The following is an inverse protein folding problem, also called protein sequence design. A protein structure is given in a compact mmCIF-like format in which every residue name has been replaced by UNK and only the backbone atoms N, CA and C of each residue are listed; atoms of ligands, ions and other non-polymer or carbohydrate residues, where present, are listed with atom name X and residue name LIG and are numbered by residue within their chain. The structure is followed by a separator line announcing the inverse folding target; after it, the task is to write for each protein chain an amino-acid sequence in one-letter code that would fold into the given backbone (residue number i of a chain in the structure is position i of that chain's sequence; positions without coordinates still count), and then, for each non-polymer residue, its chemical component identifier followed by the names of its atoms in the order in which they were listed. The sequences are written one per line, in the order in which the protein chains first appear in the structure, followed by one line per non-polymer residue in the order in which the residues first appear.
data_IF_336701241093
#
_entry.id   IF_336701241093
#
_cell.length_a   1.000
_cell.length_b   1.000
_cell.length_c   1.000
_cell.angle_alpha   90.00
_cell.angle_beta   90.00
_cell.angle_gamma   90.00
#
_symmetry.space_group_name_H-M   'P 1'
#
loop_
_entity.id
_entity.type
_entity.pdbx_description
1 polymer ?
#
# COMPACT_ATOMS: atom_id res chain seq x y z
N UNK A 1 -16.34 -37.50 42.78
CA UNK A 1 -16.28 -36.88 43.01
C UNK A 1 -14.84 -35.78 42.78
N UNK A 2 -14.85 -34.61 42.19
CA UNK A 2 -14.14 -33.50 42.83
C UNK A 2 -12.80 -33.73 42.57
N UNK A 3 -11.35 -32.79 41.79
CA UNK A 3 -11.94 -31.74 41.39
C UNK A 3 -10.72 -31.08 40.10
N UNK A 4 -10.73 -30.84 39.00
CA UNK A 4 -9.86 -29.87 38.33
C UNK A 4 -9.52 -28.77 38.36
N UNK A 5 -8.71 -28.43 39.40
CA UNK A 5 -8.26 -27.24 39.09
C UNK A 5 -7.28 -26.02 38.57
N UNK A 6 -8.70 -25.61 37.66
CA UNK A 6 -8.37 -24.23 36.74
C UNK A 6 -7.50 -23.37 37.13
N UNK A 7 -6.15 -23.41 36.57
CA UNK A 7 -4.96 -22.27 36.56
C UNK A 7 -5.11 -21.36 36.00
N UNK A 8 -5.35 -20.24 35.94
CA UNK A 8 -5.91 -18.96 35.05
C UNK A 8 -4.82 -18.42 33.84
N UNK A 9 -4.97 -18.48 32.88
CA UNK A 9 -4.13 -17.48 32.29
C UNK A 9 -4.55 -15.88 32.05
N UNK A 10 -4.33 -15.20 32.76
CA UNK A 10 -4.29 -13.86 32.87
C UNK A 10 -3.25 -13.17 32.00
N UNK A 11 -3.02 -13.46 30.95
CA UNK A 11 -2.41 -13.23 29.79
C UNK A 11 -2.74 -10.75 29.91
N UNK A 12 -1.94 -9.90 30.21
CA UNK A 12 -2.04 -9.04 30.64
C UNK A 12 -2.03 -8.61 28.84
N UNK A 13 -3.31 -8.04 28.05
CA UNK A 13 -2.96 -7.46 27.12
C UNK A 13 -2.72 -5.79 27.69
N UNK A 14 -1.11 -5.53 27.31
CA UNK A 14 -0.57 -4.42 26.70
C UNK A 14 -1.49 -3.69 25.82
N UNK A 15 -2.38 -3.23 26.26
CA UNK A 15 -2.37 -2.08 24.76
C UNK A 15 -1.95 -1.26 24.33
N UNK A 16 -0.85 -1.77 23.44
CA UNK A 16 -0.34 -1.09 22.67
C UNK A 16 -0.89 0.45 22.11
N UNK A 17 -0.71 1.32 22.34
CA UNK A 17 -1.38 2.58 21.32
C UNK A 17 -1.61 2.47 19.72
N UNK A 18 -2.39 2.99 19.22
CA UNK A 18 -2.38 2.83 17.69
C UNK A 18 -0.96 2.97 17.32
N UNK A 19 -0.07 2.62 16.15
CA UNK A 19 0.99 3.58 15.94
C UNK A 19 0.10 4.78 15.17
N UNK A 20 0.82 5.48 15.85
CA UNK A 20 0.73 7.08 14.94
C UNK A 20 0.81 6.60 13.55
N UNK A 21 -0.49 7.31 12.86
CA UNK A 21 -0.22 7.02 11.45
C UNK A 21 1.08 8.14 10.71
N UNK A 22 1.38 7.60 10.15
CA UNK A 22 3.06 8.34 9.32
C UNK A 22 2.33 8.64 8.13
N UNK A 23 2.29 9.88 7.93
CA UNK A 23 2.07 9.93 6.30
C UNK A 23 3.81 9.74 5.46
N UNK A 24 3.35 9.52 4.45
CA UNK A 24 4.06 9.53 3.47
C UNK A 24 3.62 10.28 2.27
N UNK A 25 4.52 11.15 1.78
CA UNK A 25 4.27 11.83 0.47
C UNK A 25 4.46 10.91 -0.60
N UNK A 26 3.62 10.60 -0.90
CA UNK A 26 3.71 9.49 -2.56
C UNK A 26 3.70 10.72 -3.39
N UNK A 27 4.68 10.83 -4.56
CA UNK A 27 4.54 11.39 -6.00
C UNK A 27 4.01 10.51 -6.83
N UNK A 28 2.68 10.80 -7.67
CA UNK A 28 2.57 10.24 -8.79
C UNK A 28 3.13 10.62 -10.26
N UNK A 29 4.16 9.98 -9.84
CA UNK A 29 5.20 10.25 -11.21
C UNK A 29 4.72 10.53 -12.19
N UNK A 30 3.92 9.47 -12.45
CA UNK A 30 3.37 9.26 -14.21
C UNK A 30 1.94 8.95 -14.20
N UNK A 31 0.92 9.66 -14.59
CA UNK A 31 -0.33 9.50 -15.10
C UNK A 31 -0.26 9.53 -16.30
N UNK A 32 -0.30 8.36 -17.06
CA UNK A 32 -0.17 8.82 -18.96
C UNK A 32 -0.50 7.59 -19.45
N UNK A 33 0.09 7.36 -20.74
CA UNK A 33 -0.06 5.72 -21.37
C UNK A 33 0.93 4.95 -21.93
N UNK A 34 1.44 3.70 -21.94
CA UNK A 34 2.49 3.75 -22.55
C UNK A 34 2.43 3.66 -24.23
N UNK A 35 3.26 3.72 -25.20
CA UNK A 35 3.09 3.63 -26.33
C UNK A 35 2.39 2.60 -27.47
N UNK A 36 1.78 2.01 -26.50
CA UNK A 36 0.91 0.83 -26.79
C UNK A 36 -0.51 1.28 -26.48
N UNK A 37 -0.70 1.92 -25.99
CA UNK A 37 -1.62 3.34 -25.20
C UNK A 37 -2.51 2.29 -23.79
N UNK A 38 -1.62 1.69 -23.62
CA UNK A 38 -1.71 0.89 -21.93
C UNK A 38 -2.02 2.19 -21.11
N UNK A 39 -2.87 2.50 -19.99
CA UNK A 39 -2.33 3.28 -19.60
C UNK A 39 -1.27 3.06 -17.88
N UNK A 40 -0.43 4.34 -17.90
CA UNK A 40 0.19 3.51 -17.00
C UNK A 40 0.72 4.11 -15.47
N UNK A 41 0.07 3.97 -14.65
CA UNK A 41 0.29 4.69 -13.41
C UNK A 41 1.35 3.70 -12.61
N UNK A 42 2.12 4.49 -12.19
CA UNK A 42 2.82 3.90 -11.23
C UNK A 42 3.44 5.29 -10.33
N UNK A 43 3.11 4.80 -8.66
CA UNK A 43 2.96 5.52 -7.89
C UNK A 43 4.46 5.26 -7.39
N UNK A 44 5.25 6.24 -7.43
CA UNK A 44 6.95 6.50 -7.13
C UNK A 44 6.75 7.31 -5.61
N UNK A 45 7.41 6.43 -4.69
CA UNK A 45 8.08 7.10 -3.90
C UNK A 45 9.56 6.65 -3.50
N UNK A 46 10.12 8.34 -3.30
CA UNK A 46 11.64 7.95 -3.16
C UNK A 46 12.00 7.15 -1.74
N UNK A 47 13.30 7.03 -2.41
CA UNK A 47 13.83 5.88 -0.95
C UNK A 47 13.74 6.39 0.25
N UNK A 48 14.31 7.99 0.35
CA UNK A 48 14.66 8.60 1.56
C UNK A 48 13.44 8.39 2.29
N UNK A 49 11.66 8.61 1.50
CA UNK A 49 10.92 8.70 2.10
C UNK A 49 10.10 7.58 2.66
N UNK A 50 10.53 6.85 1.96
CA UNK A 50 10.01 5.63 1.86
C UNK A 50 10.07 4.04 3.38
N UNK A 51 11.60 4.92 3.73
CA UNK A 51 11.80 3.99 5.38
C UNK A 51 10.70 3.42 5.84
N UNK A 52 9.35 3.40 5.90
CA UNK A 52 8.62 2.81 6.92
C UNK A 52 7.88 1.46 6.04
N UNK A 53 8.30 1.92 4.64
CA UNK A 53 7.33 0.73 3.79
C UNK A 53 8.40 -0.47 3.45
N UNK A 54 7.82 -1.44 3.76
CA UNK A 54 8.55 -2.71 4.33
C UNK A 54 9.07 -3.34 2.18
N UNK A 55 9.52 -2.48 1.62
CA UNK A 55 10.34 -2.80 0.40
C UNK A 55 11.21 -3.43 0.58
N UNK A 56 12.11 -4.17 -0.42
CA UNK A 56 13.17 -5.26 -0.53
C UNK A 56 13.60 -5.04 -1.84
N UNK A 57 14.97 -4.97 -2.22
CA UNK A 57 15.67 -4.22 -2.93
C UNK A 57 15.69 -5.74 -4.15
N UNK A 58 15.12 -6.04 -5.14
CA UNK A 58 15.46 -6.69 -6.18
C UNK A 58 13.64 -7.55 -6.37
N UNK A 59 12.72 -7.85 -5.23
CA UNK A 59 12.01 -8.32 -4.88
C UNK A 59 10.02 -7.82 -5.08
N UNK A 60 8.96 -8.58 -5.53
CA UNK A 60 8.01 -7.87 -5.02
C UNK A 60 7.36 -8.17 -3.72
N UNK A 61 7.40 -6.96 -3.04
CA UNK A 61 6.52 -7.28 -1.53
C UNK A 61 5.09 -6.91 -2.15
N UNK A 62 4.08 -7.78 -1.51
CA UNK A 62 2.98 -7.58 -1.38
C UNK A 62 2.31 -6.89 -0.20
N UNK A 63 1.49 -5.82 -0.21
CA UNK A 63 0.83 -4.77 1.01
C UNK A 63 -0.28 -4.24 0.79
N UNK A 64 -1.04 -4.64 1.70
CA UNK A 64 -2.22 -4.24 1.98
C UNK A 64 -2.13 -2.33 1.72
N UNK A 65 -3.14 -2.08 0.58
CA UNK A 65 -3.61 -1.22 0.01
C UNK A 65 -4.81 -0.46 0.07
N UNK A 66 -5.19 0.55 0.42
CA UNK A 66 -6.74 1.33 0.56
C UNK A 66 -6.34 2.53 -0.32
N UNK A 67 -7.82 2.23 -1.64
CA UNK A 67 -8.00 3.05 -2.16
C UNK A 67 -9.62 3.77 -2.13
N UNK A 68 -9.47 5.08 -1.68
CA UNK A 68 -10.80 5.46 -1.32
C UNK A 68 -11.91 4.92 -0.70
N UNK A 69 -11.08 4.21 0.42
CA UNK A 69 -11.74 3.18 1.60
C UNK A 69 -11.90 1.78 1.17
N UNK A 70 -11.82 1.53 0.00
CA UNK A 70 -11.74 0.25 -0.60
C UNK A 70 -10.55 -0.65 -0.77
N UNK A 71 -10.53 -1.72 -0.03
CA UNK A 71 -9.21 -2.76 0.05
C UNK A 71 -8.80 -2.86 -0.92
N UNK A 72 -7.21 -3.07 -1.01
CA UNK A 72 -6.27 -4.27 -2.31
C UNK A 72 -5.52 -4.38 -1.69
N UNK A 73 -4.57 -5.25 -2.17
CA UNK A 73 -3.41 -6.31 -2.22
C UNK A 73 -2.54 -5.15 -3.50
N UNK A 74 -1.54 -4.41 -3.19
CA UNK A 74 -0.73 -3.43 -4.12
C UNK A 74 1.03 -4.39 -3.89
N UNK A 75 1.28 -4.26 -4.93
CA UNK A 75 2.98 -4.85 -4.40
C UNK A 75 3.46 -3.50 -4.60
N UNK A 76 4.99 -3.91 -3.57
CA UNK A 76 6.32 -2.86 -3.51
C UNK A 76 7.51 -3.33 -4.49
N UNK A 77 7.77 -2.78 -5.09
CA UNK A 77 9.13 -2.99 -5.94
C UNK A 77 10.31 -1.90 -5.57
N UNK A 78 11.35 -2.06 -5.71
CA UNK A 78 12.23 -1.39 -5.48
C UNK A 78 13.89 -2.13 -6.29
N UNK A 79 14.73 -1.17 -6.94
CA UNK A 79 15.41 -1.73 -7.47
C UNK A 79 16.81 -1.16 -7.52
N UNK A 80 17.84 -1.89 -6.92
CA UNK A 80 19.15 -0.81 -6.31
C UNK A 80 19.56 0.05 -7.66
N UNK A 81 19.54 0.13 -8.83
CA UNK A 81 19.84 1.26 -9.33
C UNK A 81 19.05 2.46 -9.37
N UNK A 82 17.16 2.26 -8.96
CA UNK A 82 16.81 3.29 -8.88
C UNK A 82 16.52 4.01 -7.45
N UNK A 83 16.32 5.35 -7.48
CA UNK A 83 16.21 6.29 -6.23
C UNK A 83 14.68 5.76 -5.85
N UNK A 84 13.95 4.95 -6.59
CA UNK A 84 12.50 5.46 -5.91
C UNK A 84 12.34 3.95 -5.79
N UNK A 85 10.88 3.54 -4.83
CA UNK A 85 10.19 2.37 -4.47
C UNK A 85 9.02 2.78 -5.19
N UNK A 86 8.55 1.56 -6.05
CA UNK A 86 7.15 1.65 -6.87
C UNK A 86 6.06 0.93 -6.02
N UNK A 87 4.67 1.64 -6.31
CA UNK A 87 3.72 0.75 -6.44
C UNK A 87 3.38 0.01 -7.31
N UNK A 88 3.38 -1.33 -7.11
CA UNK A 88 2.85 -1.43 -9.20
C UNK A 88 1.38 -1.86 -9.36
N UNK A 89 1.34 -1.11 -10.55
CA UNK A 89 0.24 -0.92 -11.09
C UNK A 89 -1.28 -2.06 -10.99
N UNK A 90 -1.07 -2.82 -10.84
CA UNK A 90 -1.64 -4.09 -11.06
C UNK A 90 -1.94 -4.59 -9.31
N UNK A 91 -3.38 -4.80 -9.08
CA UNK A 91 -3.60 -4.81 -7.70
C UNK A 91 -4.93 -6.19 -7.77
N UNK A 92 -4.66 -6.86 -6.34
CA UNK A 92 -5.83 -7.63 -6.51
C UNK A 92 -6.90 -6.56 -5.19
N UNK A 93 -8.19 -7.25 -5.57
CA UNK A 93 -9.32 -6.37 -5.15
C UNK A 93 -9.95 -7.41 -3.72
N UNK A 94 -10.76 -7.81 -3.16
CA UNK A 94 -11.05 -8.19 -1.80
C UNK A 94 -11.09 -9.69 -2.55
N UNK A 95 -12.13 -9.95 -3.71
CA UNK A 95 -12.19 -11.43 -4.34
C UNK A 95 -11.06 -11.52 -4.61
N UNK A 96 -9.45 -11.21 -4.48
CA UNK A 96 -8.51 -11.46 -5.51
C UNK A 96 -8.33 -11.28 -7.24
N UNK A 97 -9.57 -10.74 -7.58
CA UNK A 97 -9.25 -10.25 -8.78
C UNK A 97 -7.90 -9.93 -9.55
N UNK A 98 -7.27 -9.50 -10.27
CA UNK A 98 -6.49 -8.90 -10.78
C UNK A 98 -7.30 -7.11 -11.53
N UNK A 99 -7.08 -6.22 -10.68
CA UNK A 99 -7.31 -5.00 -11.22
C UNK A 99 -6.40 -4.02 -11.36
N UNK A 100 -6.68 -3.24 -12.21
CA UNK A 100 -5.17 -2.13 -12.75
C UNK A 100 -5.21 -1.14 -11.61
N UNK A 101 -4.70 -0.09 -11.01
CA UNK A 101 -4.74 1.02 -9.90
C UNK A 101 -4.92 1.99 -11.15
N UNK A 102 -4.59 1.96 -12.19
CA UNK A 102 -5.12 3.36 -13.03
C UNK A 102 -6.84 3.11 -13.66
N UNK A 103 -7.33 1.86 -13.45
CA UNK A 103 -8.96 1.58 -13.75
C UNK A 103 -9.67 2.50 -12.58
N UNK A 104 -9.09 1.51 -11.08
CA UNK A 104 -9.93 2.48 -9.68
C UNK A 104 -9.39 4.19 -9.76
N UNK A 105 -8.16 4.56 -9.78
CA UNK A 105 -8.32 5.84 -9.74
C UNK A 105 -9.24 6.56 -10.98
N UNK A 106 -9.23 6.04 -11.78
CA UNK A 106 -10.47 6.82 -13.41
C UNK A 106 -11.73 6.57 -12.79
N UNK A 107 -11.84 5.51 -12.08
CA UNK A 107 -13.58 5.25 -11.44
C UNK A 107 -14.06 6.07 -10.54
N UNK A 108 -12.51 7.07 -9.79
CA UNK A 108 -13.14 7.97 -8.77
C UNK A 108 -12.52 9.03 -9.21
N UNK A 109 -12.95 9.59 -10.72
CA UNK A 109 -12.83 10.36 -11.31
C UNK A 109 -11.24 11.17 -11.21
N UNK A 110 -10.25 10.40 -10.83
CA UNK A 110 -8.67 11.08 -10.93
C UNK A 110 -8.48 10.79 -12.63
N UNK A 111 -7.37 11.91 -13.06
CA UNK A 111 -7.19 12.47 -14.00
C UNK A 111 -5.72 12.49 -14.37
N UNK A 112 -5.37 12.64 -15.26
CA UNK A 112 -4.04 12.86 -15.82
C UNK A 112 -3.26 14.33 -15.12
N UNK A 113 -4.61 14.95 -14.67
CA UNK A 113 -4.27 16.85 -14.57
C UNK A 113 -4.16 16.71 -13.21
N UNK A 114 -3.80 15.64 -12.39
CA UNK A 114 -3.75 15.70 -10.80
C UNK A 114 -2.61 14.74 -10.48
N UNK A 115 -1.23 15.21 -10.55
CA UNK A 115 -0.54 14.89 -10.71
C UNK A 115 0.77 14.10 -9.22
N UNK A 116 -0.46 14.15 -7.95
CA UNK A 116 0.01 13.84 -6.47
C UNK A 116 -1.05 12.76 -6.00
N UNK A 117 -0.79 12.32 -5.15
CA UNK A 117 -1.48 10.81 -4.42
C UNK A 117 -1.36 11.22 -3.36
N UNK A 118 -1.96 11.35 -2.56
CA UNK A 118 -1.37 11.97 -0.88
C UNK A 118 -1.33 10.07 -0.47
N UNK A 119 -0.53 9.56 -0.04
CA UNK A 119 0.10 8.24 0.31
C UNK A 119 0.12 8.72 2.03
N UNK A 120 -0.81 7.40 2.74
CA UNK A 120 -1.02 7.89 4.18
C UNK A 120 -0.07 6.33 4.74
N UNK A 121 0.85 5.85 5.38
CA UNK A 121 0.81 4.50 5.98
C UNK A 121 0.64 4.29 7.12
N UNK A 122 -0.39 3.13 7.38
CA UNK A 122 -0.89 3.02 8.63
C UNK A 122 -0.43 1.45 8.84
N UNK A 123 0.13 0.94 10.32
CA UNK A 123 0.39 0.03 10.51
C UNK A 123 0.29 -1.24 9.47
N UNK A 124 1.44 -0.75 8.95
CA UNK A 124 1.47 -1.95 7.81
C UNK A 124 1.41 -1.77 6.59
N UNK A 125 -0.56 -0.71 6.40
CA UNK A 125 -1.35 0.14 5.22
C UNK A 125 -0.82 0.73 4.67
N UNK A 126 -0.52 1.19 2.94
CA UNK A 126 -0.78 2.17 2.53
C UNK A 126 -2.14 2.91 2.29
N UNK A 127 -2.62 4.06 2.30
CA UNK A 127 -3.90 4.48 2.05
C UNK A 127 -3.63 5.75 0.78
N UNK A 128 -4.35 5.68 -0.40
CA UNK A 128 -4.84 6.99 -1.07
C UNK A 128 -5.98 7.07 -0.99
N UNK A 129 -6.00 8.61 -0.16
CA UNK A 129 -7.25 9.18 -0.11
C UNK A 129 -8.13 9.60 -2.13
#
# INVERSE_FOLDING_TARGET
MNGQTARSETEGRRQMAPPKPMTILGKVAKVGFYRDTLPLLIINIKKEDAGPLPYREGERVSIPFVVNGLPYIAGLRATTRSTTVMICSDLLDAQLNSVRLVDVLFSLGWTHREPALELTFRSGTVCCL
#
